data_IF_931041205218
#
_entry.id   IF_931041205218
#
_cell.length_a   1.000
_cell.length_b   1.000
_cell.length_c   1.000
_cell.angle_alpha   90.00
_cell.angle_beta   90.00
_cell.angle_gamma   90.00
#
_symmetry.space_group_name_H-M   'P 1'
#
loop_
_entity.id
_entity.type
_entity.pdbx_description
1 polymer ?
#
# COMPACT_ATOMS: atom_id res chain seq x y z
N UNK A 1 111.40 -23.37 -100.12
CA UNK A 1 110.64 -24.51 -99.21
C UNK A 1 110.16 -24.20 -98.18
N UNK A 2 111.10 -23.03 -97.55
CA UNK A 2 109.81 -22.73 -95.95
C UNK A 2 109.43 -21.68 -95.80
N UNK A 3 108.98 -21.28 -96.71
CA UNK A 3 107.59 -20.39 -96.82
C UNK A 3 106.52 -21.24 -96.73
N UNK A 4 106.32 -22.48 -97.15
CA UNK A 4 104.76 -23.01 -97.01
C UNK A 4 104.96 -23.80 -95.82
N UNK A 5 105.84 -24.03 -94.98
CA UNK A 5 106.21 -24.97 -93.97
C UNK A 5 105.86 -23.79 -92.94
N UNK A 6 106.09 -22.44 -92.86
CA UNK A 6 105.96 -21.63 -92.72
C UNK A 6 104.73 -20.98 -92.26
N UNK A 7 103.78 -21.00 -93.06
CA UNK A 7 101.96 -21.07 -93.78
C UNK A 7 101.30 -22.19 -92.91
N UNK A 8 102.18 -23.33 -93.17
CA UNK A 8 101.11 -24.65 -92.06
C UNK A 8 101.35 -24.30 -90.51
N UNK A 9 102.59 -24.26 -90.14
CA UNK A 9 102.26 -23.89 -88.91
C UNK A 9 101.82 -23.01 -88.27
N UNK A 10 101.94 -21.79 -89.30
CA UNK A 10 100.79 -20.56 -88.78
C UNK A 10 99.34 -20.44 -88.86
N UNK A 11 99.02 -21.39 -89.93
CA UNK A 11 97.94 -22.21 -89.73
C UNK A 11 97.14 -22.53 -88.56
N UNK A 12 98.34 -24.04 -88.50
CA UNK A 12 98.05 -25.08 -87.63
C UNK A 12 98.30 -24.16 -85.79
N UNK A 13 98.42 -23.33 -85.95
CA UNK A 13 98.32 -22.94 -84.38
C UNK A 13 97.16 -21.66 -84.67
N UNK A 14 97.13 -21.19 -85.40
CA UNK A 14 95.66 -20.45 -85.49
C UNK A 14 94.54 -21.33 -85.20
N UNK A 15 94.30 -22.70 -85.93
CA UNK A 15 92.95 -23.81 -85.86
C UNK A 15 93.57 -24.14 -83.89
N UNK A 16 94.89 -24.57 -83.38
CA UNK A 16 94.71 -24.53 -82.41
C UNK A 16 94.18 -23.44 -81.01
N UNK A 17 94.64 -22.36 -81.29
CA UNK A 17 93.98 -20.86 -80.89
C UNK A 17 92.85 -20.75 -80.85
N UNK A 18 92.07 -20.81 -81.69
CA UNK A 18 90.45 -20.92 -82.06
C UNK A 18 89.83 -21.82 -81.72
N UNK A 19 90.49 -23.14 -81.26
CA UNK A 19 89.85 -24.48 -80.66
C UNK A 19 89.94 -23.88 -79.18
N UNK A 20 90.60 -23.28 -78.84
CA UNK A 20 91.26 -23.16 -76.93
C UNK A 20 89.80 -21.92 -76.66
N UNK A 21 90.06 -20.73 -77.74
CA UNK A 21 88.73 -19.74 -77.46
C UNK A 21 87.31 -20.49 -77.31
N UNK A 22 87.16 -21.85 -77.78
CA UNK A 22 85.92 -21.79 -77.82
C UNK A 22 85.42 -22.72 -76.17
N UNK A 23 86.07 -23.22 -75.34
CA UNK A 23 85.68 -23.82 -74.37
C UNK A 23 85.79 -23.69 -73.12
N UNK A 24 85.89 -21.60 -73.22
CA UNK A 24 85.71 -20.97 -71.88
C UNK A 24 84.53 -20.49 -72.11
N UNK A 25 83.76 -19.91 -73.11
CA UNK A 25 82.18 -19.51 -73.17
C UNK A 25 81.56 -20.41 -72.73
N UNK A 26 81.16 -21.61 -72.44
CA UNK A 26 80.22 -22.46 -71.75
C UNK A 26 80.07 -22.71 -70.23
N UNK A 27 81.07 -22.44 -69.59
CA UNK A 27 81.37 -22.40 -68.04
C UNK A 27 80.70 -20.67 -67.96
N UNK A 28 80.97 -19.78 -68.37
CA UNK A 28 80.08 -18.49 -67.84
C UNK A 28 78.74 -18.43 -67.95
N UNK A 29 78.28 -19.00 -69.15
CA UNK A 29 76.86 -19.57 -69.97
C UNK A 29 76.22 -20.18 -68.85
N UNK A 30 76.79 -21.02 -67.58
CA UNK A 30 76.18 -21.81 -67.28
C UNK A 30 76.21 -21.04 -65.52
N UNK A 31 76.93 -20.74 -65.13
CA UNK A 31 77.44 -19.70 -63.79
C UNK A 31 76.32 -18.38 -63.92
N UNK A 32 75.87 -18.07 -65.03
CA UNK A 32 74.46 -16.95 -65.08
C UNK A 32 73.55 -17.26 -65.32
N UNK A 33 73.08 -18.83 -66.09
CA UNK A 33 71.90 -19.32 -65.92
C UNK A 33 71.38 -19.88 -64.31
N UNK A 34 72.84 -19.98 -63.51
CA UNK A 34 72.38 -20.65 -62.23
C UNK A 34 72.02 -19.90 -61.14
N UNK A 35 72.76 -18.33 -61.36
CA UNK A 35 72.66 -17.00 -60.55
C UNK A 35 70.79 -16.71 -60.93
N UNK A 36 70.69 -16.81 -61.97
CA UNK A 36 69.12 -16.35 -62.20
C UNK A 36 68.35 -17.80 -61.40
N UNK A 37 68.34 -18.61 -61.58
CA UNK A 37 67.53 -19.76 -61.07
C UNK A 37 67.43 -19.20 -59.24
N UNK A 38 68.65 -18.71 -58.84
CA UNK A 38 68.97 -18.78 -57.54
C UNK A 38 67.98 -17.34 -56.90
N UNK A 39 68.32 -16.48 -58.09
CA UNK A 39 67.51 -15.74 -57.72
C UNK A 39 66.32 -15.28 -57.93
N UNK A 40 65.60 -16.14 -58.70
CA UNK A 40 64.19 -16.42 -59.01
C UNK A 40 64.00 -17.03 -58.03
N UNK A 41 64.61 -18.23 -57.25
CA UNK A 41 64.08 -19.17 -56.39
C UNK A 41 63.74 -18.05 -54.79
N UNK A 42 65.07 -17.23 -54.73
CA UNK A 42 64.76 -15.94 -53.59
C UNK A 42 63.49 -15.13 -54.01
N UNK A 43 63.39 -14.56 -55.16
CA UNK A 43 62.12 -13.91 -54.88
C UNK A 43 60.55 -14.58 -54.96
N UNK A 44 60.80 -15.90 -55.05
CA UNK A 44 59.48 -17.00 -54.32
C UNK A 44 59.76 -16.73 -53.54
N UNK A 45 60.83 -17.25 -52.75
CA UNK A 45 60.41 -17.02 -51.01
C UNK A 45 60.16 -16.36 -50.59
N UNK A 46 61.12 -15.13 -51.13
CA UNK A 46 60.15 -13.77 -50.54
C UNK A 46 59.05 -13.19 -50.73
N UNK A 47 58.49 -13.26 -52.06
CA UNK A 47 57.12 -13.22 -52.51
C UNK A 47 56.17 -14.53 -51.26
N UNK A 48 56.72 -15.67 -50.89
CA UNK A 48 55.84 -16.11 -50.01
C UNK A 48 55.43 -16.16 -48.89
N UNK A 49 56.86 -15.43 -47.74
CA UNK A 49 56.73 -14.83 -46.90
C UNK A 49 56.43 -13.94 -46.91
N UNK A 50 56.19 -12.88 -48.14
CA UNK A 50 55.07 -11.43 -48.23
C UNK A 50 53.98 -11.96 -47.91
N UNK A 51 53.56 -13.15 -48.52
CA UNK A 51 52.06 -13.47 -48.61
C UNK A 51 51.89 -14.19 -47.49
N UNK A 52 52.64 -14.70 -46.91
CA UNK A 52 52.38 -15.63 -45.59
C UNK A 52 51.94 -14.38 -44.79
N UNK A 53 53.14 -13.30 -44.07
CA UNK A 53 52.45 -12.18 -43.40
C UNK A 53 51.28 -11.48 -43.52
N UNK A 54 50.98 -11.20 -44.80
CA UNK A 54 49.61 -10.37 -45.11
C UNK A 54 48.53 -11.43 -44.55
N UNK A 55 48.96 -12.69 -44.76
CA UNK A 55 47.93 -13.87 -44.11
C UNK A 55 47.36 -13.97 -42.55
N UNK A 56 48.87 -13.64 -41.92
CA UNK A 56 48.81 -13.30 -40.79
C UNK A 56 48.36 -12.07 -40.25
N UNK A 57 48.64 -11.01 -40.92
CA UNK A 57 47.58 -10.11 -40.40
C UNK A 57 46.83 -9.85 -40.81
N UNK A 58 46.14 -10.44 -41.88
CA UNK A 58 44.40 -10.73 -42.23
C UNK A 58 43.85 -11.59 -40.95
N UNK A 59 44.09 -12.19 -40.53
CA UNK A 59 43.84 -13.30 -39.92
C UNK A 59 43.79 -12.41 -38.16
N UNK A 60 45.47 -11.56 -37.76
CA UNK A 60 45.06 -10.76 -37.05
C UNK A 60 43.77 -9.62 -36.83
N UNK A 61 43.50 -8.87 -37.84
CA UNK A 61 42.74 -7.87 -38.22
C UNK A 61 41.18 -9.00 -38.01
N UNK A 62 40.80 -10.29 -38.50
CA UNK A 62 39.88 -11.02 -37.98
C UNK A 62 39.24 -11.16 -36.77
N UNK A 63 40.40 -11.49 -35.91
CA UNK A 63 40.24 -11.98 -34.38
C UNK A 63 40.13 -10.68 -33.50
N UNK A 64 40.92 -8.91 -34.10
CA UNK A 64 40.35 -8.56 -33.60
C UNK A 64 39.18 -7.62 -33.76
N UNK A 65 38.31 -8.05 -34.85
CA UNK A 65 37.47 -7.40 -35.11
C UNK A 65 36.39 -8.50 -34.77
N UNK A 66 36.35 -9.76 -34.51
CA UNK A 66 35.62 -10.47 -33.67
C UNK A 66 35.45 -10.65 -32.06
N UNK A 67 37.19 -9.88 -31.38
CA UNK A 67 36.98 -9.30 -30.67
C UNK A 67 36.10 -8.06 -29.94
N UNK A 68 35.79 -7.25 -30.68
CA UNK A 68 35.22 -5.74 -31.16
C UNK A 68 33.94 -6.28 -31.29
N UNK A 69 33.52 -7.18 -31.97
CA UNK A 69 32.05 -7.24 -32.09
C UNK A 69 31.42 -8.11 -30.65
N UNK A 70 32.73 -9.01 -30.05
CA UNK A 70 31.71 -9.75 -28.88
C UNK A 70 31.53 -8.84 -27.38
N UNK A 71 32.91 -8.29 -27.71
CA UNK A 71 32.68 -6.81 -26.87
C UNK A 71 31.66 -6.47 -27.00
N UNK A 72 31.18 -5.48 -27.99
CA UNK A 72 29.98 -4.90 -27.81
C UNK A 72 28.55 -5.38 -27.73
N UNK A 73 28.78 -7.34 -27.98
CA UNK A 73 27.58 -8.12 -27.47
C UNK A 73 27.32 -8.20 -26.10
N UNK A 74 28.32 -8.35 -25.42
CA UNK A 74 28.69 -8.09 -24.19
C UNK A 74 27.76 -6.94 -23.27
N UNK A 75 28.75 -5.96 -23.70
CA UNK A 75 27.98 -4.85 -22.98
C UNK A 75 26.57 -4.56 -23.84
N UNK A 76 25.62 -4.55 -24.62
CA UNK A 76 24.47 -4.64 -25.50
C UNK A 76 23.89 -5.35 -24.34
N UNK A 77 24.21 -6.87 -23.87
CA UNK A 77 23.57 -7.84 -23.24
C UNK A 77 22.89 -6.63 -21.85
N UNK A 78 24.57 -6.37 -21.01
CA UNK A 78 24.58 -5.69 -19.96
C UNK A 78 23.66 -5.10 -19.58
N UNK A 79 23.42 -3.87 -20.42
CA UNK A 79 22.78 -2.98 -20.57
C UNK A 79 21.24 -3.30 -20.97
N UNK A 80 20.77 -4.45 -21.61
CA UNK A 80 19.18 -4.96 -21.09
C UNK A 80 19.23 -5.31 -20.14
N UNK A 81 19.99 -5.94 -19.38
CA UNK A 81 20.09 -6.60 -18.00
C UNK A 81 19.78 -5.36 -17.12
N UNK A 82 20.79 -4.49 -17.18
CA UNK A 82 20.64 -3.39 -15.91
C UNK A 82 19.22 -2.56 -16.38
N UNK A 83 18.80 -2.26 -17.69
CA UNK A 83 17.50 -1.90 -17.77
C UNK A 83 15.98 -2.30 -17.62
N UNK A 84 16.18 -4.38 -17.59
CA UNK A 84 15.09 -4.78 -16.79
C UNK A 84 15.26 -4.93 -15.32
N UNK A 85 16.55 -5.16 -14.75
CA UNK A 85 16.59 -4.73 -13.13
C UNK A 85 15.84 -3.28 -12.71
N UNK A 86 16.22 -1.95 -13.33
CA UNK A 86 15.52 -0.92 -13.27
C UNK A 86 14.18 -1.21 -13.48
N UNK A 87 13.36 -1.79 -14.60
CA UNK A 87 12.12 -1.36 -14.85
C UNK A 87 11.12 -2.13 -13.67
N UNK A 88 11.98 -3.43 -13.24
CA UNK A 88 11.48 -4.40 -12.16
C UNK A 88 11.26 -3.79 -10.97
N UNK A 89 12.52 -2.71 -10.62
CA UNK A 89 12.48 -1.93 -9.15
C UNK A 89 11.47 -0.45 -9.42
N UNK A 90 11.23 -0.46 -10.42
CA UNK A 90 9.99 0.59 -10.31
C UNK A 90 8.99 -0.04 -10.54
N UNK A 91 8.29 -1.43 -10.73
CA UNK A 91 7.38 -1.94 -10.67
C UNK A 91 7.24 -2.33 -9.33
N UNK A 92 8.11 -2.70 -8.71
CA UNK A 92 8.27 -3.26 -7.17
C UNK A 92 7.73 -1.88 -6.09
N UNK A 93 8.33 -0.77 -6.36
CA UNK A 93 8.21 0.55 -6.05
C UNK A 93 6.62 0.91 -6.27
N UNK A 94 5.95 0.83 -7.99
CA UNK A 94 4.64 0.79 -8.15
C UNK A 94 3.59 0.35 -7.23
N UNK A 95 3.84 -1.06 -7.25
CA UNK A 95 3.52 -2.22 -6.58
C UNK A 95 3.15 -1.36 -5.32
N UNK A 96 4.49 -0.95 -4.03
CA UNK A 96 4.11 -0.61 -2.87
C UNK A 96 3.89 0.47 -2.71
N UNK A 97 3.45 1.86 -3.91
CA UNK A 97 2.98 3.20 -3.28
C UNK A 97 1.38 2.31 -3.59
N UNK A 98 0.53 1.63 -4.09
CA UNK A 98 -0.47 1.30 -4.93
C UNK A 98 -1.42 0.68 -3.70
N UNK A 99 -0.12 -0.18 -2.51
CA UNK A 99 -0.91 -0.99 -1.74
C UNK A 99 -0.62 0.15 -0.48
N UNK A 100 0.48 0.10 -0.65
CA UNK A 100 0.19 1.86 0.59
C UNK A 100 -0.90 2.65 0.52
N UNK A 101 -1.09 3.39 -0.39
CA UNK A 101 -2.95 3.56 -1.01
C UNK A 101 -4.01 3.10 -0.58
N UNK A 102 -3.86 1.56 -0.70
CA UNK A 102 -4.77 0.70 -0.42
C UNK A 102 -5.14 0.53 1.06
N UNK A 103 -4.05 0.55 1.67
CA UNK A 103 -3.92 0.15 3.33
C UNK A 103 -4.65 1.82 3.28
N UNK A 104 -3.84 2.81 3.33
CA UNK A 104 -4.80 4.28 3.76
C UNK A 104 -5.96 4.73 3.49
N UNK A 105 -6.81 4.31 2.58
CA UNK A 105 -7.95 4.01 2.36
C UNK A 105 -8.99 3.17 2.76
N UNK A 106 -8.62 1.88 3.22
CA UNK A 106 -9.25 1.24 4.05
C UNK A 106 -9.20 1.70 5.54
N UNK A 107 -7.97 1.99 5.90
CA UNK A 107 -7.87 2.71 7.28
C UNK A 107 -9.20 3.97 7.38
N UNK A 108 -9.35 4.61 6.44
CA UNK A 108 -10.16 6.13 6.61
C UNK A 108 -11.14 5.67 6.52
N UNK A 109 -11.66 4.70 6.06
CA UNK A 109 -13.14 3.72 5.53
C UNK A 109 -13.75 3.48 7.41
N UNK A 110 -12.72 2.52 8.21
CA UNK A 110 -12.70 1.91 9.07
C UNK A 110 -12.93 2.83 10.30
N UNK A 111 -12.02 3.83 10.11
CA UNK A 111 -12.40 5.38 10.87
C UNK A 111 -13.32 5.92 10.24
N UNK A 112 -14.16 5.93 9.30
CA UNK A 112 -15.49 6.62 9.46
C UNK A 112 -16.45 5.64 9.58
N UNK A 113 -16.43 3.84 9.35
CA UNK A 113 -17.42 3.46 10.42
C UNK A 113 -17.25 3.25 12.12
N UNK A 114 -16.39 3.89 12.19
CA UNK A 114 -16.57 4.28 13.89
C UNK A 114 -16.69 5.26 14.08
N UNK A 115 -16.09 6.49 13.90
CA UNK A 115 -17.49 7.91 13.77
C UNK A 115 -18.73 8.00 13.53
N UNK A 116 -19.47 6.81 12.85
CA UNK A 116 -20.54 6.43 12.50
C UNK A 116 -21.52 5.89 13.80
N UNK A 117 -20.18 4.60 14.12
CA UNK A 117 -20.97 3.95 15.14
C UNK A 117 -21.28 4.62 16.01
N UNK A 118 -20.39 5.36 16.56
CA UNK A 118 -19.95 6.34 18.08
C UNK A 118 -21.50 7.28 18.11
N UNK A 119 -21.83 7.95 17.20
CA UNK A 119 -22.87 9.09 16.71
C UNK A 119 -23.81 7.76 16.97
N UNK A 120 -24.35 6.87 16.45
CA UNK A 120 -24.98 5.84 16.16
C UNK A 120 -25.22 5.82 18.31
N UNK A 121 -24.60 6.10 18.80
CA UNK A 121 -24.58 4.86 20.34
C UNK A 121 -24.99 6.60 20.97
N UNK A 122 -23.84 7.18 20.56
CA UNK A 122 -24.26 8.71 21.56
C UNK A 122 -26.11 9.42 20.95
N UNK A 123 -26.16 8.84 20.37
CA UNK A 123 -27.81 9.30 19.73
C UNK A 123 -28.95 8.24 20.67
N UNK A 124 -28.19 6.91 20.71
CA UNK A 124 -29.46 5.94 21.18
C UNK A 124 -29.50 6.34 22.88
N UNK A 125 -28.13 6.80 23.54
CA UNK A 125 -28.01 7.12 24.70
C UNK A 125 -28.71 8.82 25.22
N UNK A 126 -28.99 9.69 23.88
CA UNK A 126 -29.58 10.42 24.65
C UNK A 126 -31.10 10.49 23.97
N UNK A 127 -31.60 9.73 22.98
CA UNK A 127 -33.02 9.35 23.30
C UNK A 127 -33.11 8.30 24.91
N UNK A 128 -32.11 7.58 25.02
CA UNK A 128 -32.65 6.60 26.11
C UNK A 128 -32.96 7.40 27.88
N UNK A 129 -31.76 8.57 27.54
CA UNK A 129 -32.02 9.26 28.91
C UNK A 129 -33.02 10.42 28.65
N UNK A 130 -33.79 10.90 27.37
CA UNK A 130 -34.99 11.56 27.26
C UNK A 130 -36.24 10.39 27.99
N UNK A 131 -36.32 9.39 27.25
CA UNK A 131 -36.90 8.47 28.41
C UNK A 131 -37.20 8.15 29.29
N UNK A 132 -36.04 8.54 30.06
CA UNK A 132 -36.02 8.17 31.48
C UNK A 132 -36.63 9.52 32.48
N UNK A 133 -36.21 10.63 31.76
CA UNK A 133 -36.68 11.85 32.21
C UNK A 133 -37.97 11.81 32.37
N UNK A 134 -38.74 11.65 30.63
CA UNK A 134 -39.94 11.24 30.89
C UNK A 134 -40.84 10.46 31.76
N UNK A 135 -40.36 9.18 31.67
CA UNK A 135 -40.76 8.69 33.11
C UNK A 135 -41.15 9.44 34.52
N UNK A 136 -39.97 9.98 34.83
CA UNK A 136 -39.70 10.62 35.82
C UNK A 136 -40.64 11.40 36.11
N UNK A 137 -40.87 12.49 34.95
CA UNK A 137 -42.11 13.28 34.92
C UNK A 137 -43.21 12.86 35.04
N UNK A 138 -43.42 11.59 34.43
CA UNK A 138 -45.29 10.99 34.38
C UNK A 138 -45.24 10.35 35.84
N UNK A 139 -43.74 9.87 36.54
CA UNK A 139 -44.18 9.47 37.88
C UNK A 139 -44.59 10.44 39.03
N UNK A 140 -43.78 12.05 38.55
CA UNK A 140 -43.94 12.76 39.47
C UNK A 140 -45.33 13.14 39.55
N UNK A 141 -46.28 13.37 37.91
CA UNK A 141 -47.34 13.64 37.71
C UNK A 141 -48.57 12.56 38.62
N UNK A 142 -47.98 11.61 38.44
CA UNK A 142 -49.06 9.96 38.81
C UNK A 142 -48.95 10.61 40.50
N UNK A 143 -47.68 10.87 41.07
CA UNK A 143 -47.51 10.73 42.52
C UNK A 143 -48.07 12.22 43.31
N UNK A 144 -48.60 13.17 42.16
CA UNK A 144 -49.05 14.17 42.54
C UNK A 144 -50.77 14.12 42.39
N UNK A 145 -51.09 13.25 41.33
CA UNK A 145 -52.57 13.04 41.65
C UNK A 145 -52.75 11.71 42.11
N UNK A 146 -51.78 11.10 42.74
CA UNK A 146 -52.78 10.47 44.13
C UNK A 146 -52.70 10.78 45.64
N UNK A 147 -52.45 11.91 45.42
CA UNK A 147 -52.17 12.85 47.09
C UNK A 147 -53.11 13.51 46.58
N UNK A 148 -53.76 13.65 45.64
CA UNK A 148 -55.14 14.38 45.39
C UNK A 148 -56.13 13.93 46.03
N UNK A 149 -56.64 12.73 45.56
CA UNK A 149 -57.30 11.64 45.78
C UNK A 149 -57.93 10.56 46.60
N UNK A 150 -56.81 10.64 47.14
CA UNK A 150 -56.94 9.11 47.80
C UNK A 150 -56.67 9.42 49.56
N UNK A 151 -56.18 10.62 50.49
CA UNK A 151 -56.23 10.75 51.47
C UNK A 151 -57.73 10.85 52.42
N UNK A 152 -57.61 10.29 53.67
CA UNK A 152 -58.86 10.86 54.81
C UNK A 152 -58.61 12.61 54.76
N UNK A 153 -59.95 13.87 54.61
CA UNK A 153 -59.35 14.71 54.50
C UNK A 153 -58.43 15.50 56.04
N UNK A 154 -57.86 16.19 55.75
CA UNK A 154 -57.08 16.84 56.45
C UNK A 154 -57.77 18.03 57.47
N UNK A 155 -57.34 18.72 58.35
CA UNK A 155 -57.36 19.77 59.57
C UNK A 155 -57.81 20.62 58.64
N UNK A 156 -56.93 21.43 58.16
CA UNK A 156 -56.93 22.54 57.20
C UNK A 156 -57.84 22.74 56.17
N UNK A 157 -58.24 21.19 55.43
CA UNK A 157 -59.12 21.27 54.39
C UNK A 157 -60.85 21.42 54.73
N UNK A 158 -60.79 21.32 56.69
CA UNK A 158 -62.27 21.43 57.06
C UNK A 158 -62.19 22.96 57.67
N UNK A 159 -63.19 23.51 57.85
CA UNK A 159 -63.95 24.58 58.33
C UNK A 159 -65.35 24.66 59.06
N UNK A 160 -64.97 25.52 59.96
CA UNK A 160 -66.92 25.32 60.98
C UNK A 160 -67.64 26.10 59.90
N UNK A 161 -68.53 25.24 60.19
CA UNK A 161 -69.85 25.85 58.80
C UNK A 161 -70.14 24.83 57.31
N UNK A 162 -68.88 23.61 57.30
CA UNK A 162 -68.39 23.18 55.71
C UNK A 162 -69.50 22.04 56.28
N UNK A 163 -70.14 21.10 55.50
CA UNK A 163 -71.13 20.60 55.03
C UNK A 163 -69.67 19.30 54.49
N UNK A 164 -69.57 18.27 55.43
CA UNK A 164 -68.92 17.17 55.61
C UNK A 164 -69.91 16.13 55.79
N UNK A 165 -68.87 14.24 55.27
CA UNK A 165 -69.70 13.09 55.41
C UNK A 165 -68.55 12.90 56.51
N UNK A 166 -69.17 12.40 57.52
CA UNK A 166 -68.64 11.65 58.86
C UNK A 166 -68.95 10.25 58.96
N UNK A 167 -68.22 9.59 59.51
CA UNK A 167 -68.55 8.20 60.39
C UNK A 167 -68.69 8.24 61.98
N UNK A 168 -69.74 8.06 62.39
CA UNK A 168 -70.39 8.08 63.72
C UNK A 168 -69.25 7.08 64.71
N UNK A 169 -68.96 8.26 65.76
CA UNK A 169 -67.86 7.55 66.44
C UNK A 169 -68.95 6.38 67.83
N UNK A 170 -70.10 6.30 67.85
CA UNK A 170 -70.69 5.27 68.51
C UNK A 170 -70.91 4.04 67.75
N UNK A 171 -71.09 3.94 66.74
CA UNK A 171 -71.26 2.87 66.05
C UNK A 171 -70.33 2.28 64.60
N UNK A 172 -69.55 3.19 64.55
CA UNK A 172 -68.37 3.46 63.35
C UNK A 172 -68.35 2.24 62.13
N UNK A 173 -69.82 2.66 62.11
CA UNK A 173 -70.56 1.74 60.51
C UNK A 173 -71.25 2.90 59.90
N UNK A 174 -72.18 3.41 60.49
CA UNK A 174 -72.92 4.44 60.67
C UNK A 174 -72.42 5.80 59.55
N UNK A 175 -72.89 5.84 58.25
CA UNK A 175 -72.37 7.68 57.46
C UNK A 175 -73.38 8.58 57.86
N UNK A 176 -73.24 9.94 58.19
CA UNK A 176 -74.20 10.73 58.05
C UNK A 176 -73.25 12.09 57.52
N UNK A 177 -74.17 13.19 56.65
CA UNK A 177 -74.04 14.11 56.03
C UNK A 177 -74.25 14.75 56.69
N UNK A 178 -73.58 16.51 57.69
CA UNK A 178 -73.92 17.50 57.83
C UNK A 178 -72.76 18.91 57.95
N UNK A 179 -73.41 19.64 58.72
CA UNK A 179 -72.33 20.80 58.90
C UNK A 179 -72.10 20.56 60.17
N UNK A 180 -70.58 21.13 59.99
CA UNK A 180 -69.57 21.22 61.12
C UNK A 180 -70.11 22.37 61.78
N UNK A 181 -70.32 21.87 63.36
CA UNK A 181 -70.30 22.89 64.11
C UNK A 181 -68.98 23.23 65.13
N UNK A 182 -68.19 21.92 65.38
CA UNK A 182 -66.79 22.44 66.27
C UNK A 182 -66.02 20.57 65.81
N UNK A 183 -64.08 21.46 65.64
CA UNK A 183 -63.22 20.62 65.24
C UNK A 183 -62.57 20.44 66.54
N UNK A 184 -62.60 18.56 66.85
CA UNK A 184 -62.37 18.30 68.00
C UNK A 184 -60.83 17.49 68.19
N UNK A 185 -60.34 17.52 66.76
CA UNK A 185 -58.87 17.46 66.78
C UNK A 185 -58.18 18.90 66.02
N UNK A 186 -56.98 18.32 66.88
CA UNK A 186 -56.25 19.63 66.86
C UNK A 186 -55.05 19.57 65.52
N UNK A 187 -54.59 17.92 65.51
CA UNK A 187 -53.66 18.02 64.63
C UNK A 187 -53.82 17.72 62.90
N UNK A 188 -53.01 18.26 61.87
CA UNK A 188 -53.51 18.61 60.71
C UNK A 188 -53.57 16.83 60.14
N UNK A 189 -53.32 15.65 60.57
CA UNK A 189 -53.81 14.70 59.95
C UNK A 189 -54.19 13.86 61.16
N UNK A 190 -54.88 12.51 60.70
CA UNK A 190 -55.23 11.86 61.96
C UNK A 190 -55.34 10.51 60.28
N UNK A 191 -55.29 9.33 61.54
CA UNK A 191 -54.96 8.02 60.96
C UNK A 191 -56.71 7.50 60.74
N UNK A 192 -57.60 8.00 61.36
CA UNK A 192 -59.00 7.48 61.57
C UNK A 192 -59.76 8.34 61.01
N UNK A 193 -59.07 9.74 60.51
CA UNK A 193 -59.65 11.09 60.06
C UNK A 193 -59.93 11.95 61.39
N UNK A 194 -60.27 13.08 60.68
CA UNK A 194 -60.23 14.13 61.73
C UNK A 194 -61.86 14.25 62.72
N UNK A 195 -62.02 14.25 63.82
CA UNK A 195 -63.18 14.14 64.57
C UNK A 195 -63.96 15.62 64.30
N UNK A 196 -65.24 15.39 64.32
CA UNK A 196 -65.52 17.04 64.55
C UNK A 196 -66.79 16.05 64.85
N UNK A 197 -68.12 17.40 65.28
CA UNK A 197 -69.23 17.56 65.88
C UNK A 197 -70.39 18.66 64.88
N UNK A 198 -71.33 17.45 64.65
CA UNK A 198 -71.98 17.88 63.82
C UNK A 198 -73.27 19.41 64.40
N UNK A 199 -73.79 20.16 63.94
CA UNK A 199 -74.99 21.18 64.10
C UNK A 199 -75.87 20.55 65.06
N UNK A 200 -76.66 19.22 64.63
CA UNK A 200 -77.42 18.58 65.30
C UNK A 200 -76.63 17.29 66.45
N UNK A 201 -75.75 17.96 67.04
CA UNK A 201 -75.17 17.05 67.92
C UNK A 201 -73.74 15.87 67.60
N UNK A 202 -74.19 15.48 66.46
CA UNK A 202 -73.40 13.86 66.12
C UNK A 202 -72.11 14.31 66.19
N UNK A 203 -71.75 13.14 66.98
CA UNK A 203 -69.29 13.39 66.57
C UNK A 203 -69.59 12.28 66.08
N UNK A 204 -68.11 12.35 65.04
CA UNK A 204 -67.49 11.28 63.85
C UNK A 204 -66.22 12.12 63.62
N UNK A 205 -66.17 11.11 62.72
CA UNK A 205 -64.88 11.29 61.64
C UNK A 205 -64.66 11.29 60.42
N UNK A 206 -64.40 12.80 59.74
CA UNK A 206 -64.75 13.07 58.27
C UNK A 206 -64.07 11.82 57.43
N UNK A 207 -64.79 11.59 56.91
CA UNK A 207 -64.37 10.80 55.32
C UNK A 207 -64.00 11.31 54.65
N UNK A 208 -64.90 12.83 53.97
CA UNK A 208 -65.13 13.13 52.93
C UNK A 208 -65.83 14.39 53.10
N UNK A 209 -65.71 15.15 52.26
CA UNK A 209 -65.63 16.69 52.30
C UNK A 209 -66.99 16.96 50.83
N UNK A 210 -67.79 17.51 51.35
CA UNK A 210 -68.99 17.53 49.93
C UNK A 210 -68.81 19.11 49.53
#
# INVERSE_FOLDING_TARGET
MEKKLFLLLLMSFFVIVLTACQGVHGSEKKEAQEEQRIEEEKRKQEEQRIEEEKRKQEEQRIEEEKRKQEEQRIEEEKRKQEEQRIEEEKRKQEEQRIEEEKRKQEEQRIEEKRKQEEQRIEEKRKQEEQRIEEKHKQEKQKQQSTQVRGGKPTRSQISIGTHVEIILDKDRRTRVSGVVKDILTHTETHPYGIKVCLQDGQIGRVQRIG
#
